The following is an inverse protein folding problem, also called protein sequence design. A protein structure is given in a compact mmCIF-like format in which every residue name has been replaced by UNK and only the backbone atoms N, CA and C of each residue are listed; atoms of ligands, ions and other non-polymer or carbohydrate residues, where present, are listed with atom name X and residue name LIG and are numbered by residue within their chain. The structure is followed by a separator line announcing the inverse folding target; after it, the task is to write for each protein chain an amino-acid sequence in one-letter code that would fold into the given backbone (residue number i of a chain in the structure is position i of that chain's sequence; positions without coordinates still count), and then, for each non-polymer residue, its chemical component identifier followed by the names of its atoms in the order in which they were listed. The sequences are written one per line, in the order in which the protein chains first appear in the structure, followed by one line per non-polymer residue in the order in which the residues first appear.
data_IF_265450648836
#
_entry.id   IF_265450648836
#
_cell.length_a   1.000
_cell.length_b   1.000
_cell.length_c   1.000
_cell.angle_alpha   90.00
_cell.angle_beta   90.00
_cell.angle_gamma   90.00
#
_symmetry.space_group_name_H-M   'P 1'
#
loop_
_entity.id
_entity.type
_entity.pdbx_description
1 polymer ?
#
# COMPACT_ATOMS: atom_id res chain seq x y z
N UNK A 1 -3.05 15.49 15.25
CA UNK A 1 -2.88 15.73 13.97
C UNK A 1 -3.07 14.14 14.22
N UNK A 2 -4.15 13.20 13.46
CA UNK A 2 -4.48 12.34 13.07
C UNK A 2 -3.84 11.76 12.08
N UNK A 3 -3.21 10.45 12.11
CA UNK A 3 -2.15 9.74 11.07
C UNK A 3 -2.81 8.38 11.46
N UNK A 4 -2.04 7.71 10.32
CA UNK A 4 -2.38 6.50 9.87
C UNK A 4 -1.47 5.24 11.04
N UNK A 5 -2.46 4.47 12.02
CA UNK A 5 -1.52 3.91 12.95
C UNK A 5 -0.82 2.53 12.56
N UNK A 6 -0.06 1.64 13.16
CA UNK A 6 -0.27 0.07 12.88
C UNK A 6 -1.20 -0.86 12.76
N UNK A 7 -2.09 -0.51 13.78
CA UNK A 7 -3.76 -0.60 13.53
C UNK A 7 -4.42 -0.74 12.95
N UNK A 8 -4.45 0.67 11.86
CA UNK A 8 -5.65 1.10 10.86
C UNK A 8 -4.27 -0.29 9.59
N UNK A 9 -3.31 0.05 9.55
CA UNK A 9 -2.66 -1.29 8.54
C UNK A 9 -2.93 -2.19 8.66
N UNK A 10 -3.17 -2.75 9.88
CA UNK A 10 -3.14 -4.57 9.61
C UNK A 10 -4.66 -4.87 9.49
N UNK A 11 -5.22 -3.65 10.11
CA UNK A 11 -7.02 -3.74 9.81
C UNK A 11 -7.53 -3.73 8.49
N UNK A 12 -6.67 -2.90 7.72
CA UNK A 12 -6.78 -3.03 5.94
C UNK A 12 -6.31 -4.16 5.30
N UNK A 13 -5.05 -3.67 5.70
CA UNK A 13 -4.30 -5.11 4.82
C UNK A 13 -4.23 -6.64 5.06
N UNK A 14 -4.66 -7.26 6.39
CA UNK A 14 -4.78 -8.48 7.03
C UNK A 14 -3.34 -8.88 7.71
N UNK A 15 -2.28 -8.04 7.75
CA UNK A 15 -0.55 -7.92 7.96
C UNK A 15 -0.79 -7.86 9.31
N UNK A 16 0.31 -9.60 9.83
CA UNK A 16 0.00 -9.69 11.27
C UNK A 16 1.12 -8.50 11.87
N UNK A 17 1.18 -7.93 12.81
CA UNK A 17 1.85 -7.63 14.09
C UNK A 17 2.80 -8.76 14.62
N UNK A 18 3.63 -9.20 13.73
CA UNK A 18 4.89 -10.29 14.46
C UNK A 18 6.38 -9.73 14.83
N UNK A 19 6.77 -9.72 15.92
CA UNK A 19 8.60 -9.60 15.91
C UNK A 19 8.88 -10.46 15.49
N UNK A 20 10.45 -10.21 14.96
CA UNK A 20 11.03 -8.68 15.09
C UNK A 20 10.54 -8.08 13.59
N UNK A 21 11.46 -6.93 14.28
CA UNK A 21 11.29 -5.94 12.72
C UNK A 21 12.29 -6.11 11.78
N UNK A 22 11.95 -6.32 10.55
CA UNK A 22 13.21 -6.07 9.46
C UNK A 22 14.21 -5.64 9.87
N UNK A 23 15.50 -6.47 9.87
CA UNK A 23 16.89 -5.73 10.18
C UNK A 23 17.66 -5.51 8.97
N UNK A 24 18.56 -5.43 8.97
CA UNK A 24 19.39 -5.18 7.66
C UNK A 24 20.61 -6.35 7.96
N UNK A 25 20.89 -7.12 9.03
CA UNK A 25 21.63 -8.31 9.39
C UNK A 25 20.47 -9.72 8.70
N UNK A 26 19.54 -9.55 9.11
CA UNK A 26 18.56 -10.46 8.51
C UNK A 26 19.14 -11.09 6.77
N UNK A 27 19.79 -12.28 7.00
CA UNK A 27 19.77 -12.90 5.69
C UNK A 27 18.85 -13.99 5.10
N UNK A 28 18.65 -14.53 4.17
CA UNK A 28 18.01 -15.73 4.06
C UNK A 28 19.04 -17.14 3.93
N UNK A 29 18.78 -18.18 4.73
CA UNK A 29 19.58 -19.55 4.29
C UNK A 29 20.26 -19.44 3.54
N UNK A 30 19.46 -19.49 2.34
CA UNK A 30 19.37 -20.07 0.77
C UNK A 30 19.65 -19.01 0.01
N UNK A 31 20.43 -19.02 -1.00
CA UNK A 31 20.50 -18.49 -2.70
C UNK A 31 19.22 -18.94 -3.23
N UNK A 32 18.70 -18.08 -3.61
CA UNK A 32 17.56 -18.12 -4.67
C UNK A 32 18.14 -17.90 -6.34
N UNK A 33 17.80 -18.54 -7.40
CA UNK A 33 18.24 -17.89 -8.51
C UNK A 33 17.26 -17.28 -9.11
N UNK A 34 17.01 -16.35 -9.09
CA UNK A 34 16.03 -15.15 -9.79
C UNK A 34 16.47 -14.36 -10.73
N UNK A 35 15.95 -14.26 -11.85
CA UNK A 35 16.63 -13.33 -12.91
C UNK A 35 16.89 -11.95 -13.02
N UNK A 36 17.61 -11.21 -13.76
CA UNK A 36 17.95 -10.01 -13.24
C UNK A 36 17.14 -9.22 -13.52
N UNK A 37 16.71 -8.73 -12.36
CA UNK A 37 16.04 -7.30 -12.12
C UNK A 37 16.11 -5.98 -12.82
N UNK A 38 17.07 -5.99 -14.17
CA UNK A 38 16.97 -4.97 -15.27
C UNK A 38 15.94 -4.65 -15.85
N UNK A 39 15.15 -5.51 -16.00
CA UNK A 39 13.80 -5.23 -17.17
C UNK A 39 12.84 -5.42 -16.48
N UNK A 40 11.52 -5.05 -17.62
CA UNK A 40 10.23 -4.33 -16.62
C UNK A 40 9.40 -5.60 -15.98
N UNK A 41 8.53 -5.24 -15.49
CA UNK A 41 7.49 -5.91 -14.89
C UNK A 41 7.00 -7.45 -15.35
N UNK A 42 6.81 -6.95 -16.98
CA UNK A 42 6.14 -8.17 -17.72
C UNK A 42 7.46 -8.92 -17.87
N UNK A 43 8.69 -8.59 -18.34
CA UNK A 43 9.55 -9.15 -18.30
C UNK A 43 10.33 -9.99 -17.87
N UNK A 44 10.39 -9.75 -16.33
CA UNK A 44 10.73 -10.29 -15.29
C UNK A 44 9.55 -11.51 -14.92
N UNK A 45 8.52 -11.21 -14.94
CA UNK A 45 7.36 -12.51 -14.97
C UNK A 45 7.82 -13.50 -16.18
N UNK A 46 7.75 -12.96 -17.57
CA UNK A 46 8.77 -13.89 -18.15
C UNK A 46 9.74 -14.57 -18.61
N UNK A 47 10.62 -14.55 -17.55
CA UNK A 47 11.56 -14.95 -17.03
C UNK A 47 11.95 -15.78 -16.03
N UNK A 48 10.83 -15.33 -14.67
CA UNK A 48 11.17 -16.59 -13.97
C UNK A 48 9.76 -17.25 -13.69
N UNK A 49 8.69 -17.38 -14.73
CA UNK A 49 7.61 -18.17 -14.70
C UNK A 49 7.98 -19.36 -15.27
N UNK A 50 7.49 -20.21 -14.73
CA UNK A 50 7.69 -21.92 -14.71
C UNK A 50 6.46 -22.15 -15.97
N UNK A 51 6.58 -23.46 -16.72
CA UNK A 51 5.79 -24.21 -17.42
C UNK A 51 4.83 -24.35 -16.96
N UNK A 52 3.82 -24.47 -17.82
CA UNK A 52 2.26 -24.90 -17.00
C UNK A 52 2.05 -25.87 -17.08
N UNK A 53 1.29 -26.65 -16.24
CA UNK A 53 1.62 -27.50 -15.49
C UNK A 53 2.57 -28.20 -14.43
N UNK A 54 3.54 -27.96 -14.35
CA UNK A 54 4.47 -28.17 -13.44
C UNK A 54 3.96 -28.00 -11.87
N UNK A 55 5.01 -28.74 -10.80
CA UNK A 55 5.03 -28.22 -9.72
C UNK A 55 5.56 -26.58 -9.10
N UNK A 56 4.84 -25.89 -8.37
CA UNK A 56 6.33 -24.44 -8.42
C UNK A 56 7.39 -24.71 -7.39
N UNK A 57 8.43 -24.13 -7.87
CA UNK A 57 9.98 -24.43 -7.56
C UNK A 57 9.57 -23.16 -6.31
N UNK A 58 10.61 -23.63 -5.69
CA UNK A 58 11.07 -22.48 -4.41
C UNK A 58 11.54 -20.81 -5.28
N UNK A 59 12.34 -21.02 -6.53
CA UNK A 59 12.96 -20.12 -7.05
C UNK A 59 11.84 -18.98 -7.86
N UNK A 60 10.20 -19.93 -7.87
CA UNK A 60 9.31 -19.26 -8.99
C UNK A 60 8.30 -18.73 -7.35
N UNK A 61 8.24 -19.39 -6.46
CA UNK A 61 8.04 -18.90 -5.17
C UNK A 61 8.62 -17.40 -5.18
N UNK A 62 9.62 -17.45 -4.65
CA UNK A 62 10.83 -16.10 -4.46
C UNK A 62 10.49 -14.87 -5.43
N UNK A 63 10.56 -15.63 -6.63
CA UNK A 63 10.29 -14.38 -7.51
C UNK A 63 8.63 -13.94 -7.81
N UNK A 64 7.87 -14.56 -7.52
CA UNK A 64 6.67 -14.19 -6.81
C UNK A 64 6.75 -12.95 -5.80
N UNK A 65 6.50 -13.67 -4.67
CA UNK A 65 6.87 -12.95 -3.34
C UNK A 65 7.33 -11.66 -3.67
N UNK A 66 8.98 -11.59 -4.65
CA UNK A 66 9.89 -10.47 -4.92
C UNK A 66 8.56 -9.34 -6.24
N UNK A 67 8.28 -10.43 -6.71
CA UNK A 67 6.92 -9.10 -7.43
C UNK A 67 6.12 -8.97 -7.04
N UNK A 68 5.39 -9.31 -5.87
CA UNK A 68 4.35 -8.73 -4.91
C UNK A 68 4.55 -8.03 -4.37
N UNK A 69 5.74 -8.16 -3.49
CA UNK A 69 5.96 -6.98 -2.76
C UNK A 69 6.39 -5.59 -3.64
N UNK A 70 6.88 -5.50 -4.93
CA UNK A 70 7.43 -4.55 -5.53
C UNK A 70 6.26 -3.67 -6.22
N UNK A 71 5.14 -4.36 -6.89
CA UNK A 71 4.30 -3.96 -7.87
C UNK A 71 3.01 -4.10 -6.99
N UNK A 72 2.93 -5.15 -5.98
CA UNK A 72 1.23 -4.90 -5.01
C UNK A 72 1.39 -4.22 -4.27
N UNK A 73 2.33 -4.32 -3.12
CA UNK A 73 2.50 -4.30 -1.42
C UNK A 73 3.04 -3.01 -1.42
N UNK A 74 4.19 -2.63 -2.03
CA UNK A 74 5.01 -1.10 -1.41
C UNK A 74 4.77 0.06 -2.98
N UNK A 75 4.65 -0.59 -4.09
CA UNK A 75 4.63 -0.29 -5.27
C UNK A 75 5.41 0.76 -6.01
N UNK A 76 6.89 -0.16 -5.70
CA UNK A 76 7.58 0.75 -6.23
C UNK A 76 8.01 1.66 -7.06
N UNK A 77 8.64 2.72 -7.11
CA UNK A 77 8.72 4.04 -8.51
C UNK A 77 9.61 3.62 -9.14
N UNK A 78 10.25 2.36 -9.64
CA UNK A 78 10.81 2.00 -10.63
C UNK A 78 10.23 1.12 -11.80
N UNK A 79 10.55 1.79 -12.19
CA UNK A 79 10.26 0.07 -14.10
C UNK A 79 10.32 -0.99 -13.81
N UNK A 80 11.64 -0.85 -12.89
CA UNK A 80 12.29 -2.16 -12.23
C UNK A 80 12.36 -2.72 -11.55
N UNK A 81 12.35 -4.07 -10.89
CA UNK A 81 12.19 -4.66 -9.47
C UNK A 81 13.66 -4.00 -8.38
N UNK A 82 12.94 -3.31 -7.56
CA UNK A 82 14.07 -2.90 -6.53
C UNK A 82 14.57 -3.88 -6.07
N UNK A 83 15.78 -3.77 -6.20
CA UNK A 83 16.76 -5.35 -5.24
C UNK A 83 16.27 -5.36 -3.99
N UNK A 84 16.16 -4.52 -3.37
CA UNK A 84 15.51 -4.19 -1.68
C UNK A 84 15.02 -5.31 -1.26
N UNK A 85 14.26 -5.61 -1.85
CA UNK A 85 12.96 -6.67 -1.89
C UNK A 85 13.01 -7.78 -1.93
N UNK A 86 14.55 -8.13 -2.74
CA UNK A 86 14.67 -9.23 -2.64
C UNK A 86 14.78 -10.47 -1.57
N UNK A 87 15.77 -9.88 -0.48
CA UNK A 87 16.04 -10.56 0.61
C UNK A 87 14.78 -10.32 1.51
N UNK A 88 13.88 -9.53 1.40
CA UNK A 88 12.79 -9.54 2.03
C UNK A 88 11.87 -10.75 1.33
N UNK A 89 11.86 -10.97 0.06
CA UNK A 89 11.18 -12.23 -0.48
C UNK A 89 11.50 -13.25 -0.03
N UNK A 90 12.93 -13.47 0.21
CA UNK A 90 13.69 -15.23 0.34
C UNK A 90 13.06 -15.11 1.63
N UNK A 91 13.55 -14.34 2.65
CA UNK A 91 13.16 -14.72 3.87
C UNK A 91 11.55 -15.02 4.15
N UNK A 92 10.64 -14.39 3.95
CA UNK A 92 9.27 -15.06 3.57
C UNK A 92 9.05 -16.33 2.89
N UNK A 93 9.43 -16.90 2.05
CA UNK A 93 9.54 -18.11 1.80
C UNK A 93 10.15 -19.20 2.25
N UNK A 94 11.46 -18.58 3.32
CA UNK A 94 11.85 -19.55 4.17
C UNK A 94 11.24 -19.58 5.43
N UNK A 95 9.80 -19.08 5.71
CA UNK A 95 9.03 -19.04 6.73
C UNK A 95 9.24 -17.74 8.11
N UNK A 96 9.88 -16.74 7.92
CA UNK A 96 10.81 -16.06 8.95
C UNK A 96 9.62 -14.78 8.97
N UNK A 97 9.27 -15.05 10.23
CA UNK A 97 8.42 -13.81 11.03
C UNK A 97 8.70 -12.32 10.86
N UNK A 98 8.01 -11.52 10.13
CA UNK A 98 8.18 -9.84 9.34
C UNK A 98 6.95 -9.53 9.59
N UNK A 99 7.77 -8.18 10.09
CA UNK A 99 6.61 -7.06 10.62
C UNK A 99 6.31 -6.11 9.32
N UNK A 100 5.70 -6.67 8.56
CA UNK A 100 5.45 -6.17 7.27
C UNK A 100 4.69 -5.08 7.20
N UNK A 101 3.76 -5.02 8.69
CA UNK A 101 2.20 -4.60 8.41
C UNK A 101 3.47 -2.97 9.17
N UNK A 102 4.46 -3.10 9.57
CA UNK A 102 5.21 -1.84 10.05
C UNK A 102 6.08 -1.32 9.40
N UNK A 103 6.84 -1.90 8.53
CA UNK A 103 7.91 -1.69 7.31
C UNK A 103 6.78 -0.65 6.12
N UNK A 104 5.30 -1.44 6.08
CA UNK A 104 4.54 -0.74 5.04
C UNK A 104 4.48 0.61 5.74
N UNK A 105 3.69 0.83 6.74
CA UNK A 105 3.80 2.23 7.52
C UNK A 105 5.07 3.11 7.31
N UNK A 106 5.99 2.41 7.88
CA UNK A 106 7.39 2.99 7.77
C UNK A 106 7.20 3.35 6.26
N UNK A 107 7.08 3.19 4.97
CA UNK A 107 7.57 3.51 3.79
C UNK A 107 6.36 4.29 3.59
N UNK A 108 4.94 4.64 4.02
CA UNK A 108 4.38 5.61 3.55
C UNK A 108 4.51 6.62 4.14
N UNK A 109 5.19 6.72 5.34
CA UNK A 109 5.63 8.16 6.06
C UNK A 109 6.98 8.50 5.31
N UNK A 110 7.64 8.01 4.92
CA UNK A 110 8.76 8.38 3.57
C UNK A 110 8.40 8.83 2.61
N UNK A 111 7.51 8.08 1.60
CA UNK A 111 7.06 8.54 0.48
C UNK A 111 6.26 9.82 1.10
N UNK A 112 5.62 10.15 1.80
CA UNK A 112 4.98 11.42 2.40
C UNK A 112 6.04 12.30 2.56
N UNK A 113 7.05 12.38 3.32
CA UNK A 113 8.57 13.27 3.37
C UNK A 113 8.73 13.41 2.06
N UNK A 114 8.75 12.70 1.35
CA UNK A 114 9.50 13.07 -0.18
C UNK A 114 8.62 13.73 -0.90
N UNK A 115 7.20 13.43 -0.74
CA UNK A 115 6.38 14.41 -1.27
C UNK A 115 6.25 16.15 -0.74
N UNK A 116 6.38 16.08 0.78
CA UNK A 116 6.11 17.62 1.08
C UNK A 116 7.72 18.01 0.98
N UNK A 117 8.92 17.51 0.70
CA UNK A 117 10.34 17.60 0.00
C UNK A 117 9.98 18.66 -1.19
N UNK A 118 9.24 17.60 -2.09
CA UNK A 118 9.00 18.38 -3.58
C UNK A 118 8.31 19.51 -4.06
N UNK A 119 7.09 19.34 -2.63
CA UNK A 119 6.10 20.65 -2.91
C UNK A 119 7.37 21.83 -3.06
N UNK A 120 7.83 21.49 -1.64
CA UNK A 120 8.52 22.73 -0.96
C UNK A 120 9.45 23.37 -1.96
N UNK A 121 10.17 22.40 -2.74
CA UNK A 121 11.38 22.52 -3.96
C UNK A 121 10.88 22.55 -5.24
N UNK A 122 9.82 22.66 -5.39
CA UNK A 122 8.97 22.32 -6.41
C UNK A 122 9.82 21.67 -8.21
N UNK A 123 10.13 20.24 -6.95
CA UNK A 123 10.66 19.10 -7.94
C UNK A 123 9.46 18.30 -8.65
N UNK A 124 9.93 17.66 -9.38
CA UNK A 124 8.98 16.74 -10.42
C UNK A 124 8.37 15.57 -8.88
N UNK A 125 6.94 15.62 -8.91
CA UNK A 125 7.22 14.68 -7.65
C UNK A 125 6.65 12.90 -8.88
N UNK A 126 7.33 12.33 -8.41
CA UNK A 126 7.60 10.66 -8.95
C UNK A 126 6.64 9.98 -7.92
N UNK A 127 5.21 9.71 -8.29
CA UNK A 127 4.52 9.16 -7.69
C UNK A 127 4.75 7.79 -7.52
N UNK A 128 5.11 6.80 -6.59
CA UNK A 128 4.79 5.59 -6.79
C UNK A 128 4.96 5.43 -4.51
N UNK A 129 5.51 4.18 -4.43
CA UNK A 129 4.99 4.41 -3.04
C UNK A 129 3.11 3.60 -2.75
N UNK A 130 3.02 2.99 -1.46
CA UNK A 130 1.86 2.30 -1.23
C UNK A 130 1.03 3.44 -0.62
N UNK A 131 0.63 4.35 -2.03
CA UNK A 131 -0.48 5.35 -1.56
C UNK A 131 -2.10 5.12 -1.44
N UNK A 132 -2.23 3.66 -2.32
CA UNK A 132 -3.32 3.34 -2.12
C UNK A 132 -4.15 3.03 -0.23
N UNK A 133 -3.19 2.22 0.31
CA UNK A 133 -3.72 2.37 1.76
C UNK A 133 -3.58 3.26 2.20
N UNK A 134 -3.07 4.68 1.94
CA UNK A 134 -3.56 6.04 2.21
C UNK A 134 -4.99 6.41 2.13
N UNK A 135 -5.14 6.00 0.30
CA UNK A 135 -6.33 6.16 -0.18
C UNK A 135 -7.34 5.61 0.53
N UNK A 136 -7.45 4.03 1.11
CA UNK A 136 -8.42 3.67 1.97
C UNK A 136 -8.68 3.81 2.93
N UNK A 137 -7.28 4.11 4.03
CA UNK A 137 -7.39 5.01 5.09
C UNK A 137 -8.55 6.06 5.14
N UNK A 138 -7.93 7.03 3.98
CA UNK A 138 -8.56 8.37 4.22
C UNK A 138 -10.26 8.22 4.08
N UNK A 139 -10.86 7.51 2.91
CA UNK A 139 -11.70 7.05 2.54
C UNK A 139 -12.36 5.94 3.52
N UNK A 140 -11.71 5.74 4.77
CA UNK A 140 -12.58 5.37 5.84
C UNK A 140 -13.02 6.02 6.58
N UNK A 141 -11.79 6.94 6.69
CA UNK A 141 -12.25 7.89 8.38
C UNK A 141 -13.30 9.03 7.69
N UNK A 142 -13.12 9.59 6.45
CA UNK A 142 -13.96 10.10 5.73
C UNK A 142 -14.91 9.82 5.08
N UNK A 143 -15.55 8.49 5.39
CA UNK A 143 -16.64 8.08 4.86
C UNK A 143 -18.20 8.98 4.38
N UNK A 144 -18.35 9.30 5.58
CA UNK A 144 -19.93 10.54 5.85
C UNK A 144 -19.07 11.59 4.45
N UNK A 145 -18.64 11.56 3.97
CA UNK A 145 -18.47 12.76 3.06
C UNK A 145 -17.68 11.98 1.76
N UNK A 146 -17.96 10.60 1.77
CA UNK A 146 -17.85 10.43 0.36
C UNK A 146 -19.15 9.57 -0.43
N UNK A 147 -19.20 9.86 -1.73
CA UNK A 147 -20.23 9.07 -2.52
C UNK A 147 -20.12 8.10 -2.85
N UNK A 148 -20.96 7.25 -2.10
CA UNK A 148 -20.98 5.65 -2.44
C UNK A 148 -21.48 5.57 -3.95
N UNK A 149 -20.69 4.80 -5.10
CA UNK A 149 -20.82 4.41 -6.43
C UNK A 149 -22.58 4.59 -6.71
N UNK A 150 -23.32 4.96 -7.16
CA UNK A 150 -24.59 4.43 -8.01
C UNK A 150 -24.37 2.57 -7.83
N UNK A 151 -25.41 2.14 -7.75
CA UNK A 151 -25.22 0.58 -7.41
C UNK A 151 -25.27 0.08 -8.64
N UNK A 152 -23.84 -0.23 -9.93
CA UNK A 152 -24.10 -0.85 -10.55
C UNK A 152 -23.68 -2.44 -9.74
N UNK A 153 -24.67 -3.74 -9.33
CA UNK A 153 -24.47 -4.66 -9.31
C UNK A 153 -23.27 -5.34 -9.71
N UNK A 154 -22.12 -5.18 -9.02
CA UNK A 154 -20.76 -6.06 -9.04
C UNK A 154 -21.30 -6.62 -7.72
N UNK A 155 -20.88 -8.31 -8.16
CA UNK A 155 -21.18 -8.89 -6.61
C UNK A 155 -20.59 -9.04 -5.46
N UNK A 156 -19.40 -7.91 -5.82
CA UNK A 156 -18.09 -7.68 -4.77
C UNK A 156 -18.08 -6.75 -3.80
N UNK A 157 -19.55 -6.25 -4.00
CA UNK A 157 -19.75 -4.83 -3.06
C UNK A 157 -20.11 -5.53 -1.52
N UNK A 158 -20.00 -6.49 -1.07
CA UNK A 158 -19.89 -7.03 0.15
C UNK A 158 -18.75 -7.01 0.57
N UNK A 159 -17.42 -6.96 0.15
CA UNK A 159 -16.11 -6.72 0.66
C UNK A 159 -15.63 -5.31 0.54
N UNK A 160 -15.58 -4.38 2.11
CA UNK A 160 -15.30 -3.38 2.83
C UNK A 160 -14.57 -3.13 1.56
N UNK A 161 -13.01 -3.47 1.33
CA UNK A 161 -12.55 -2.76 0.76
C UNK A 161 -12.46 -2.45 -0.97
N UNK A 162 -13.45 -3.14 -1.84
CA UNK A 162 -13.63 -2.63 -2.79
C UNK A 162 -14.31 -1.16 -3.01
N UNK A 163 -15.56 -1.69 -2.02
CA UNK A 163 -16.08 -0.21 -1.32
C UNK A 163 -15.38 0.63 -0.89
N UNK A 164 -14.22 1.02 -0.34
CA UNK A 164 -13.90 1.71 0.18
C UNK A 164 -12.97 2.44 -1.37
N UNK A 165 -12.47 1.88 -2.02
CA UNK A 165 -11.24 1.70 -3.12
C UNK A 165 -12.13 2.95 -4.29
N UNK A 166 -13.35 2.51 -4.59
CA UNK A 166 -14.62 3.21 -5.38
C UNK A 166 -14.77 4.54 -4.98
N UNK A 167 -14.96 4.78 -3.05
CA UNK A 167 -15.73 5.96 -2.69
C UNK A 167 -14.56 7.69 -3.52
N UNK A 168 -15.66 8.18 -3.68
CA UNK A 168 -14.89 9.53 -4.55
C UNK A 168 -15.79 10.43 -3.51
N UNK A 169 -14.81 11.80 -2.96
CA UNK A 169 -15.24 12.65 -2.39
C UNK A 169 -16.38 13.69 -2.79
N UNK A 170 -17.07 14.07 -1.74
CA UNK A 170 -18.98 14.22 -1.80
C UNK A 170 -19.48 15.58 -1.52
N UNK A 171 -18.18 16.41 -2.22
CA UNK A 171 -18.79 17.78 -1.67
C UNK A 171 -19.54 18.61 -2.52
N UNK A 172 -20.67 19.29 -2.20
CA UNK A 172 -21.69 19.25 -3.13
C UNK A 172 -21.12 21.07 -3.85
N UNK A 173 -20.34 21.46 -3.16
CA UNK A 173 -19.82 22.88 -3.47
C UNK A 173 -18.48 22.55 -4.61
N UNK A 174 -17.95 21.83 -5.03
CA UNK A 174 -16.84 21.22 -5.37
C UNK A 174 -17.18 21.00 -7.31
N UNK A 175 -16.42 21.71 -8.13
CA UNK A 175 -16.75 21.65 -9.45
C UNK A 175 -15.49 20.37 -10.31
N UNK A 176 -14.45 20.92 -10.12
CA UNK A 176 -13.00 20.36 -10.03
C UNK A 176 -12.77 19.14 -9.29
N UNK A 177 -11.89 18.17 -9.76
CA UNK A 177 -11.32 17.02 -8.39
C UNK A 177 -10.10 17.79 -7.78
N UNK A 178 -9.35 19.30 -8.16
CA UNK A 178 -8.82 20.29 -7.20
C UNK A 178 -9.35 20.68 -5.76
N UNK A 179 -10.94 21.43 -6.52
CA UNK A 179 -11.79 21.71 -5.43
C UNK A 179 -12.47 20.40 -4.27
N UNK A 180 -12.42 19.23 -4.92
CA UNK A 180 -12.22 18.42 -4.18
C UNK A 180 -11.48 17.93 -3.31
N UNK A 181 -9.81 17.86 -4.01
CA UNK A 181 -8.92 17.63 -2.79
C UNK A 181 -8.61 18.67 -1.91
N UNK A 182 -9.49 20.25 -2.35
CA UNK A 182 -8.90 21.67 -1.13
C UNK A 182 -9.56 21.22 -0.47
N UNK A 183 -10.96 20.34 -0.42
CA UNK A 183 -12.43 20.39 0.49
C UNK A 183 -11.75 19.12 1.49
N UNK A 184 -11.03 18.05 1.05
CA UNK A 184 -10.53 16.94 1.69
C UNK A 184 -9.82 17.35 2.91
N UNK A 185 -8.50 17.79 2.06
CA UNK A 185 -7.70 18.76 3.06
C UNK A 185 -7.95 19.63 3.85
N UNK A 186 -8.98 20.37 3.61
CA UNK A 186 -9.03 21.20 4.72
C UNK A 186 -10.53 21.04 5.79
N UNK A 187 -10.77 20.07 5.53
CA UNK A 187 -11.46 18.81 5.85
C UNK A 187 -11.06 18.54 7.08
N UNK A 188 -9.77 17.47 7.03
CA UNK A 188 -8.50 16.84 7.30
C UNK A 188 -7.62 17.82 8.27
N UNK A 189 -7.48 19.01 8.07
CA UNK A 189 -6.63 20.13 8.51
C UNK A 189 -7.90 20.86 9.55
N UNK A 190 -9.20 20.66 9.86
CA UNK A 190 -10.31 21.60 10.56
C UNK A 190 -9.93 19.96 12.02
N UNK A 191 -9.51 18.95 11.74
CA UNK A 191 -9.59 17.94 12.92
C UNK A 191 -8.36 18.30 13.81
N UNK A 192 -8.84 18.89 14.79
CA UNK A 192 -7.56 19.25 15.74
C UNK A 192 -7.16 17.99 16.52
N UNK A 193 -8.93 17.41 17.15
CA UNK A 193 -8.64 16.75 18.15
C UNK A 193 -9.31 14.89 17.88
N UNK A 194 -8.72 13.97 18.37
CA UNK A 194 -9.60 13.24 17.99
C UNK A 194 -11.37 12.76 18.70
N UNK A 195 -11.83 13.74 18.77
CA UNK A 195 -13.02 13.97 19.17
C UNK A 195 -14.10 14.42 18.37
N UNK A 196 -14.36 14.09 17.19
CA UNK A 196 -15.54 14.60 15.91
C UNK A 196 -16.51 13.37 15.95
N UNK A 197 -17.31 14.13 16.40
CA UNK A 197 -18.71 12.91 16.32
C UNK A 197 -19.20 12.55 14.73
N UNK A 198 -18.33 13.23 13.93
CA UNK A 198 -18.29 13.19 12.17
C UNK A 198 -17.80 12.57 11.92
N UNK A 199 -16.39 12.01 12.92
CA UNK A 199 -15.90 11.08 12.22
C UNK A 199 -15.31 9.94 12.65
N UNK A 200 -14.92 8.76 11.96
CA UNK A 200 -14.72 7.69 12.52
C UNK A 200 -13.01 7.03 12.44
N UNK A 201 -12.81 7.53 13.58
CA UNK A 201 -11.08 7.54 14.34
C UNK A 201 -10.61 6.12 14.28
N UNK A 202 -11.85 4.95 14.58
CA UNK A 202 -11.21 3.81 14.42
C UNK A 202 -12.00 2.82 13.67
N UNK A 203 -12.47 3.12 12.23
CA UNK A 203 -13.28 2.18 11.24
C UNK A 203 -13.49 0.89 10.82
N UNK A 204 -11.83 0.52 11.29
CA UNK A 204 -11.84 -1.16 11.27
C UNK A 204 -11.61 -1.53 12.73
N UNK A 205 -12.06 -0.93 14.11
CA UNK A 205 -11.89 -1.94 15.16
C UNK A 205 -13.37 -2.46 15.55
N UNK A 206 -14.47 -2.34 14.39
CA UNK A 206 -15.57 -2.93 15.16
C UNK A 206 -15.85 -4.50 14.83
#
# INVERSE_FOLDING_TARGET
MIGMSLLDVVAITGLPINPPDYTSDMQPKHQYTIASTTNSYSDFIAHNMGAEGTPVTDDEHVAFLFYWLNAIVFCSRSVQMSKFFLPLAALLHEENTLNLAKLLLGRIFEELGQFVHCLRDNCLISVGGPLWLLQLWLNAIFEKYMTKPGGGATDKQHIKGFRLADYKPNFPNTQSDEDRFWAVFSLFHSCKDFYNDNLNFAPFMR
#
